data_IF_280885759534
#
_entry.id   IF_280885759534
#
_cell.length_a   1.000
_cell.length_b   1.000
_cell.length_c   1.000
_cell.angle_alpha   90.00
_cell.angle_beta   90.00
_cell.angle_gamma   90.00
#
_symmetry.space_group_name_H-M   'P 1'
#
loop_
_entity.id
_entity.type
_entity.pdbx_description
1 polymer ?
#
# COMPACT_ATOMS: atom_id res chain seq x y z
N UNK A 1 -11.46 1.49 -2.69
CA UNK A 1 -10.50 2.64 -2.96
C UNK A 1 -9.37 2.13 -1.88
N UNK A 2 -7.89 2.44 -2.74
CA UNK A 2 -6.90 2.14 -1.78
C UNK A 2 -6.11 3.24 -1.86
N UNK A 3 -5.92 4.01 -0.68
CA UNK A 3 -4.75 5.27 -1.32
C UNK A 3 -3.46 5.20 -0.11
N UNK A 4 -2.60 5.11 -0.14
CA UNK A 4 -1.46 5.03 0.88
C UNK A 4 -0.30 5.95 0.59
N UNK A 5 -0.64 6.80 1.51
CA UNK A 5 0.85 7.75 1.57
C UNK A 5 1.89 7.53 2.39
N UNK A 6 2.85 7.02 1.59
CA UNK A 6 4.00 6.55 2.40
C UNK A 6 5.53 6.95 2.50
N UNK A 7 6.30 6.76 3.41
CA UNK A 7 7.64 7.21 3.10
C UNK A 7 8.28 5.76 3.44
N UNK A 8 9.26 5.77 1.90
CA UNK A 8 9.93 4.23 1.96
C UNK A 8 11.45 4.49 2.07
N UNK A 9 12.53 3.90 2.16
CA UNK A 9 13.96 4.07 2.37
C UNK A 9 14.08 2.78 1.39
N UNK A 10 15.24 3.23 0.50
CA UNK A 10 15.67 1.73 0.13
C UNK A 10 16.60 2.06 -1.25
N UNK A 11 17.02 1.57 -2.23
CA UNK A 11 17.55 1.56 -3.52
C UNK A 11 17.28 1.58 -4.31
N UNK A 12 17.84 2.48 -5.38
CA UNK A 12 18.03 2.37 -6.57
C UNK A 12 18.09 1.61 -7.16
N UNK A 13 17.11 0.49 -7.77
CA UNK A 13 17.79 -1.11 -8.75
C UNK A 13 18.38 -0.82 -9.81
N UNK A 14 18.00 0.54 -10.46
CA UNK A 14 18.33 0.81 -12.05
C UNK A 14 18.25 2.11 -12.18
N UNK A 15 19.06 3.19 -13.11
CA UNK A 15 19.72 4.44 -13.40
C UNK A 15 17.99 4.88 -13.89
N UNK A 16 16.97 6.42 -13.16
CA UNK A 16 15.84 6.73 -14.02
C UNK A 16 15.89 7.01 -15.55
N UNK A 17 15.20 6.58 -16.26
CA UNK A 17 14.53 7.31 -17.40
C UNK A 17 13.67 7.72 -17.38
N UNK A 18 13.71 8.85 -18.12
CA UNK A 18 12.80 10.40 -18.60
C UNK A 18 11.79 9.21 -19.64
N UNK A 19 10.38 9.30 -19.09
CA UNK A 19 8.83 8.58 -20.13
C UNK A 19 8.34 9.56 -20.18
N UNK A 20 7.13 9.24 -21.40
CA UNK A 20 6.30 10.40 -21.55
C UNK A 20 5.18 9.53 -21.34
N UNK A 21 3.74 10.38 -20.84
CA UNK A 21 2.53 9.50 -20.27
C UNK A 21 1.87 9.60 -21.24
N UNK A 22 0.24 9.00 -21.52
CA UNK A 22 -0.70 9.47 -22.75
C UNK A 22 -1.30 11.29 -23.21
N UNK A 23 -0.50 12.20 -22.13
CA UNK A 23 -1.12 13.36 -22.23
C UNK A 23 -0.48 14.21 -22.41
N UNK A 24 1.10 13.55 -22.94
CA UNK A 24 2.03 14.40 -22.96
C UNK A 24 3.20 14.40 -21.85
N UNK A 25 2.85 14.07 -20.92
CA UNK A 25 3.89 15.00 -19.42
C UNK A 25 5.09 13.89 -19.65
N UNK A 26 6.14 14.92 -19.49
CA UNK A 26 7.35 14.03 -18.86
C UNK A 26 7.30 13.16 -16.99
N UNK A 27 7.97 12.23 -17.13
CA UNK A 27 8.19 11.74 -15.96
C UNK A 27 9.15 10.82 -16.00
N UNK A 28 10.07 10.73 -14.60
CA UNK A 28 11.12 10.30 -14.63
C UNK A 28 10.34 8.70 -13.86
N UNK A 29 11.12 7.39 -14.41
CA UNK A 29 10.87 5.72 -13.63
C UNK A 29 11.81 5.38 -13.33
N UNK A 30 12.07 4.69 -12.50
CA UNK A 30 12.87 3.66 -11.62
C UNK A 30 12.54 2.82 -10.86
N UNK A 31 13.11 1.65 -10.68
CA UNK A 31 12.98 0.56 -9.35
C UNK A 31 13.20 0.82 -7.83
N UNK A 32 12.59 1.16 -7.44
CA UNK A 32 13.91 1.05 -5.96
C UNK A 32 13.13 -0.45 -5.18
N UNK A 33 14.45 -1.09 -4.89
CA UNK A 33 14.62 -2.21 -3.89
C UNK A 33 14.63 -2.43 -2.84
N UNK A 34 13.26 -2.48 -1.80
CA UNK A 34 13.52 -2.12 -0.48
C UNK A 34 13.50 -3.78 0.35
N UNK A 35 14.03 -4.06 1.03
CA UNK A 35 14.49 -4.72 2.24
C UNK A 35 12.83 -4.93 3.05
N UNK A 36 12.09 -5.86 3.37
CA UNK A 36 11.48 -5.93 4.05
C UNK A 36 11.30 -7.26 5.03
N UNK A 37 11.55 -7.16 6.33
CA UNK A 37 11.77 -8.10 7.19
C UNK A 37 10.63 -9.33 7.09
N UNK A 38 10.60 -10.47 6.81
CA UNK A 38 9.62 -11.74 6.91
C UNK A 38 9.87 -12.11 8.31
N UNK A 39 8.77 -12.51 8.76
CA UNK A 39 8.35 -13.45 9.72
C UNK A 39 9.14 -13.76 10.78
N UNK A 40 9.96 -14.93 9.87
CA UNK A 40 10.90 -15.64 10.28
C UNK A 40 12.28 -15.41 10.02
N UNK A 41 12.60 -13.64 9.95
CA UNK A 41 13.65 -13.09 10.60
C UNK A 41 14.72 -13.33 9.06
N UNK A 42 14.09 -13.51 8.06
CA UNK A 42 14.61 -13.63 6.66
C UNK A 42 14.24 -12.22 6.23
N UNK A 43 15.31 -11.93 5.41
CA UNK A 43 14.87 -10.45 4.82
C UNK A 43 14.55 -10.45 2.98
N UNK A 44 13.62 -10.10 2.92
CA UNK A 44 12.89 -10.30 1.18
C UNK A 44 12.94 -8.78 0.67
N UNK A 45 13.55 -8.89 -0.56
CA UNK A 45 13.63 -7.72 -1.34
C UNK A 45 12.19 -7.18 -2.09
N UNK A 46 11.34 -6.56 -2.00
CA UNK A 46 10.09 -6.14 -2.83
C UNK A 46 10.46 -5.18 -3.52
N UNK A 47 10.35 -5.15 -5.15
CA UNK A 47 10.94 -3.71 -5.93
C UNK A 47 9.38 -3.14 -6.20
N UNK A 48 9.73 -1.74 -6.42
CA UNK A 48 8.56 -0.68 -5.91
C UNK A 48 9.13 0.08 -7.66
N UNK A 49 8.31 0.01 -8.40
CA UNK A 49 8.39 1.32 -9.32
C UNK A 49 8.02 2.27 -9.31
N UNK A 50 8.79 3.48 -8.90
CA UNK A 50 9.06 4.72 -8.90
C UNK A 50 8.54 5.68 -9.84
N UNK A 51 7.59 6.74 -9.67
CA UNK A 51 7.38 7.88 -11.37
C UNK A 51 7.66 9.17 -10.10
N UNK A 52 8.16 9.98 -10.77
CA UNK A 52 8.53 11.30 -10.33
C UNK A 52 8.37 12.04 -11.60
N UNK A 53 7.26 13.61 -11.88
CA UNK A 53 6.83 14.52 -11.99
C UNK A 53 8.89 14.89 -12.51
N UNK A 54 9.14 15.19 -14.22
CA UNK A 54 10.28 15.42 -13.84
C UNK A 54 11.22 15.23 -15.66
N UNK A 55 12.60 15.41 -16.42
CA UNK A 55 12.90 15.56 -17.41
C UNK A 55 14.12 14.18 -17.76
N UNK A 56 14.76 14.84 -18.84
CA UNK A 56 15.82 13.97 -19.08
C UNK A 56 16.69 14.38 -18.32
N UNK A 57 17.30 15.83 -17.77
CA UNK A 57 18.23 16.56 -17.82
C UNK A 57 18.49 16.09 -15.67
N UNK A 58 17.25 15.68 -14.97
CA UNK A 58 16.99 15.32 -13.90
C UNK A 58 17.64 13.67 -13.47
N UNK A 59 16.94 12.59 -14.31
CA UNK A 59 17.36 11.63 -14.64
C UNK A 59 18.80 11.45 -14.10
N UNK A 60 19.89 12.44 -14.39
CA UNK A 60 21.12 11.68 -13.81
C UNK A 60 21.55 12.04 -12.55
N UNK A 61 20.25 12.38 -11.54
CA UNK A 61 20.44 12.85 -10.06
C UNK A 61 19.89 11.48 -9.31
N UNK A 62 19.26 10.86 -10.45
CA UNK A 62 18.78 9.05 -9.49
C UNK A 62 19.58 8.10 -10.62
N UNK A 63 20.77 7.69 -9.49
CA UNK A 63 21.37 6.62 -10.21
C UNK A 63 21.36 5.05 -9.52
N UNK A 64 21.58 3.60 -9.98
CA UNK A 64 21.37 2.52 -9.42
C UNK A 64 22.48 2.33 -8.69
N UNK A 65 22.07 2.08 -7.66
CA UNK A 65 23.63 1.58 -6.40
C UNK A 65 22.65 3.12 -5.03
N UNK A 66 22.28 4.09 -5.23
CA UNK A 66 21.83 5.30 -4.18
C UNK A 66 20.68 5.01 -3.48
N UNK A 67 21.47 5.19 -2.45
CA UNK A 67 20.17 5.22 -1.28
C UNK A 67 19.47 6.46 -0.95
N UNK A 68 17.85 6.09 -1.07
CA UNK A 68 17.32 7.07 -1.14
C UNK A 68 15.82 6.94 0.06
N UNK A 69 15.10 7.88 0.20
CA UNK A 69 14.08 8.24 1.05
C UNK A 69 12.92 8.94 0.62
N UNK A 70 12.11 8.08 -0.05
CA UNK A 70 10.78 8.47 -1.32
C UNK A 70 9.97 8.77 -0.26
N UNK A 71 9.13 9.64 -0.01
CA UNK A 71 7.89 10.28 0.31
C UNK A 71 7.29 10.48 -1.07
N UNK A 72 5.56 10.21 -0.79
CA UNK A 72 4.86 9.42 -1.74
C UNK A 72 3.70 9.11 -1.64
N UNK A 73 2.57 8.84 -2.69
CA UNK A 73 1.38 8.08 -2.58
C UNK A 73 1.37 7.06 -3.45
N UNK A 74 1.77 5.66 -3.11
CA UNK A 74 1.27 4.22 -3.47
C UNK A 74 0.29 3.62 -3.41
N UNK A 75 0.41 3.02 -4.78
CA UNK A 75 -0.66 2.67 -5.62
C UNK A 75 -0.54 1.38 -5.93
N UNK A 76 -1.07 -0.05 -4.94
CA UNK A 76 -1.16 -1.64 -4.96
C UNK A 76 -1.85 -1.84 -6.52
N UNK A 77 -1.09 -2.42 -6.97
CA UNK A 77 -2.16 -3.10 -8.21
C UNK A 77 -1.85 -4.53 -8.31
N UNK A 78 -3.01 -5.32 -8.49
CA UNK A 78 -2.79 -6.73 -8.90
C UNK A 78 -3.29 -7.24 -10.19
N UNK A 79 -1.89 -8.36 -10.92
CA UNK A 79 -2.25 -9.18 -12.38
C UNK A 79 -1.99 -10.59 -11.96
N UNK A 80 -2.85 -10.83 -12.17
CA UNK A 80 -3.09 -12.64 -11.17
C UNK A 80 -2.55 -12.56 -10.39
N UNK A 81 -1.57 -13.62 -9.90
CA UNK A 81 -0.96 -13.39 -8.57
C UNK A 81 -0.19 -12.53 -8.23
N UNK A 82 0.75 -11.70 -9.09
CA UNK A 82 1.93 -10.93 -8.73
C UNK A 82 1.06 -9.32 -8.26
N UNK A 83 1.27 -8.90 -6.81
CA UNK A 83 0.97 -7.67 -6.41
C UNK A 83 2.10 -6.35 -6.88
N UNK A 84 1.72 -5.59 -7.14
CA UNK A 84 3.10 -4.44 -8.17
C UNK A 84 2.57 -3.30 -7.31
N UNK A 85 3.52 -2.81 -6.77
CA UNK A 85 4.24 -1.66 -6.03
C UNK A 85 4.27 -0.33 -6.76
N UNK A 86 3.62 0.40 -7.15
CA UNK A 86 3.72 1.92 -8.11
C UNK A 86 3.81 2.77 -7.01
N UNK A 87 4.48 3.82 -6.81
CA UNK A 87 4.84 4.84 -6.03
C UNK A 87 5.20 6.32 -7.00
N UNK A 88 4.00 6.87 -6.51
CA UNK A 88 4.47 8.52 -7.15
C UNK A 88 5.08 9.34 -6.71
N UNK A 89 6.11 9.81 -6.50
CA UNK A 89 7.28 10.32 -5.70
C UNK A 89 6.58 11.83 -5.69
N UNK A 90 6.54 12.15 -4.44
CA UNK A 90 6.60 13.83 -4.11
C UNK A 90 7.77 14.54 -3.58
N UNK A 91 8.73 14.11 -3.13
CA UNK A 91 9.95 14.11 -2.55
C UNK A 91 11.14 13.19 -2.57
N UNK A 92 12.20 13.20 -3.13
CA UNK A 92 13.23 11.55 -3.44
C UNK A 92 14.89 12.39 -2.59
N UNK A 93 14.89 12.21 -1.41
CA UNK A 93 15.78 12.69 -0.76
C UNK A 93 17.09 11.85 -0.84
N UNK A 94 18.78 12.17 -0.94
CA UNK A 94 19.77 10.83 -0.80
C UNK A 94 19.65 10.89 0.73
N UNK A 95 19.86 9.58 1.37
CA UNK A 95 20.34 9.19 2.52
C UNK A 95 21.74 8.34 1.96
N UNK A 96 22.60 8.36 3.37
CA UNK A 96 23.50 7.51 3.85
C UNK A 96 23.41 6.16 3.45
N UNK A 97 24.40 5.28 2.80
CA UNK A 97 24.23 3.79 1.95
C UNK A 97 23.70 2.94 3.29
N UNK A 98 24.34 2.79 4.52
CA UNK A 98 23.58 2.22 5.64
C UNK A 98 22.65 2.40 6.35
N UNK A 99 21.55 3.74 5.81
CA UNK A 99 20.17 3.82 6.35
C UNK A 99 19.46 2.69 6.32
N UNK A 100 18.50 2.12 6.90
CA UNK A 100 17.84 0.69 7.27
C UNK A 100 17.01 0.69 6.26
N UNK A 101 16.62 -0.34 5.31
CA UNK A 101 15.34 -0.19 4.41
C UNK A 101 13.80 0.06 5.29
N UNK A 102 12.72 0.34 4.55
CA UNK A 102 11.76 0.61 5.38
C UNK A 102 10.53 1.04 4.14
N UNK A 103 9.41 0.49 4.90
CA UNK A 103 8.24 0.99 3.92
C UNK A 103 6.96 1.30 4.91
N UNK A 104 6.68 2.68 5.38
CA UNK A 104 5.85 3.16 6.44
C UNK A 104 5.14 4.23 5.79
N UNK A 105 3.94 4.35 6.46
CA UNK A 105 2.88 5.24 6.33
C UNK A 105 1.66 5.15 6.19
N UNK A 106 0.16 5.70 5.66
CA UNK A 106 -0.86 5.54 6.36
C UNK A 106 -1.44 4.67 4.75
N UNK A 107 -2.80 4.24 5.10
CA UNK A 107 -3.56 3.63 4.11
C UNK A 107 -5.04 4.26 4.51
N UNK A 108 -5.49 4.84 3.56
CA UNK A 108 -6.99 5.21 3.68
C UNK A 108 -7.63 4.15 2.77
N UNK A 109 -8.38 2.89 3.29
CA UNK A 109 -9.19 1.98 2.55
C UNK A 109 -11.04 2.31 2.56
N UNK A 110 -11.25 1.80 1.41
CA UNK A 110 -12.93 2.02 1.75
C UNK A 110 -13.00 0.93 0.36
N UNK A 111 -13.63 -0.36 1.14
CA UNK A 111 -14.40 -1.54 0.26
C UNK A 111 -15.25 -2.16 1.20
N UNK A 112 -15.40 -3.50 0.98
CA UNK A 112 -16.33 -4.32 1.57
C UNK A 112 -15.70 -5.50 2.65
N UNK A 113 -16.51 -5.56 3.66
CA UNK A 113 -15.87 -6.79 4.34
C UNK A 113 -15.76 -7.94 4.11
N UNK A 114 -14.75 -8.85 4.50
CA UNK A 114 -15.21 -10.25 3.60
C UNK A 114 -16.24 -11.08 4.62
N UNK A 115 -15.68 -12.58 4.47
CA UNK A 115 -16.27 -13.18 5.28
C UNK A 115 -16.00 -13.91 6.63
N UNK A 116 -14.54 -13.68 7.00
CA UNK A 116 -14.25 -13.66 7.93
C UNK A 116 -13.94 -12.87 8.92
N UNK A 117 -14.51 -12.88 10.41
CA UNK A 117 -14.22 -11.34 11.06
C UNK A 117 -13.85 -12.31 12.33
N UNK A 118 -12.51 -12.29 13.33
CA UNK A 118 -12.51 -13.00 14.46
C UNK A 118 -11.73 -12.00 15.39
N UNK A 119 -12.11 -12.32 16.49
CA UNK A 119 -12.15 -11.98 17.49
C UNK A 119 -10.68 -12.96 18.21
N UNK A 120 -9.31 -12.06 18.40
CA UNK A 120 -8.23 -12.81 18.85
C UNK A 120 -7.85 -12.42 20.00
N UNK A 121 -6.82 -12.99 20.26
CA UNK A 121 -5.42 -12.26 21.51
C UNK A 121 -4.28 -11.81 21.21
N UNK A 122 -3.56 -10.93 21.50
CA UNK A 122 -2.57 -10.77 21.37
C UNK A 122 -1.38 -11.52 22.20
N UNK A 123 0.00 -11.24 22.71
CA UNK A 123 0.77 -12.01 23.15
C UNK A 123 0.56 -11.08 24.80
N UNK A 124 -0.14 -10.69 25.14
CA UNK A 124 -0.42 -9.89 26.37
C UNK A 124 -2.00 -10.39 26.49
N UNK A 125 -2.38 -11.59 26.14
CA UNK A 125 -3.35 -11.75 26.28
C UNK A 125 -5.08 -10.69 26.28
N UNK A 126 -4.08 -9.52 25.48
CA UNK A 126 -5.61 -8.41 24.87
C UNK A 126 -6.38 -8.79 24.19
N UNK A 127 -7.51 -8.39 23.64
CA UNK A 127 -8.04 -8.76 22.80
C UNK A 127 -8.38 -7.68 21.74
N UNK A 128 -7.97 -8.31 20.71
CA UNK A 128 -8.33 -7.31 18.73
C UNK A 128 -9.18 -7.91 17.99
N UNK A 129 -9.85 -7.22 17.23
CA UNK A 129 -11.03 -8.04 16.45
C UNK A 129 -9.53 -7.64 14.64
N UNK A 130 -9.92 -9.21 14.07
CA UNK A 130 -8.76 -9.35 12.67
C UNK A 130 -9.52 -9.73 11.55
N UNK A 131 -10.02 -9.12 10.85
CA UNK A 131 -10.81 -9.18 9.38
C UNK A 131 -9.87 -9.13 8.43
N UNK A 132 -11.26 -9.47 7.32
CA UNK A 132 -10.33 -9.09 5.69
C UNK A 132 -11.37 -8.20 5.36
N UNK A 133 -10.85 -7.06 4.36
CA UNK A 133 -11.90 -6.33 3.35
C UNK A 133 -11.26 -6.14 2.10
N UNK A 134 -11.95 -5.89 0.72
CA UNK A 134 -11.46 -5.71 -0.58
C UNK A 134 -12.00 -4.44 -0.97
N UNK A 135 -11.26 -4.02 -2.05
CA UNK A 135 -11.45 -3.00 -2.76
C UNK A 135 -11.77 -3.55 -4.06
N UNK A 136 -12.91 -3.07 -4.99
CA UNK A 136 -12.75 -3.77 -6.50
C UNK A 136 -12.23 -2.45 -7.24
N UNK A 137 -11.78 -2.78 -8.10
CA UNK A 137 -11.73 -2.22 -9.14
C UNK A 137 -12.10 -2.62 -10.41
N UNK A 138 -12.88 -1.95 -11.23
CA UNK A 138 -13.25 -2.05 -12.69
C UNK A 138 -11.86 -2.48 -13.51
N UNK A 139 -11.45 -3.16 -14.52
CA UNK A 139 -10.30 -3.07 -15.42
C UNK A 139 -11.21 -3.96 -16.81
N UNK A 140 -11.87 -2.95 -17.75
CA UNK A 140 -12.45 -3.65 -19.28
C UNK A 140 -13.26 -4.48 -18.62
N UNK A 141 -13.25 -5.63 -18.91
CA UNK A 141 -14.73 -6.28 -18.93
C UNK A 141 -14.59 -7.22 -17.39
N UNK A 142 -13.69 -7.13 -16.71
CA UNK A 142 -13.21 -7.84 -15.79
C UNK A 142 -12.94 -6.90 -14.44
N UNK A 143 -12.66 -7.43 -13.15
CA UNK A 143 -12.73 -7.13 -11.73
C UNK A 143 -11.32 -7.50 -10.89
N UNK A 144 -10.83 -6.59 -10.71
CA UNK A 144 -9.86 -6.96 -9.40
C UNK A 144 -10.11 -6.65 -8.34
N UNK A 145 -9.64 -7.38 -7.73
CA UNK A 145 -9.82 -7.49 -5.84
C UNK A 145 -8.56 -7.76 -5.37
N UNK A 146 -8.49 -6.41 -4.69
CA UNK A 146 -7.34 -5.78 -3.66
C UNK A 146 -7.89 -6.17 -2.30
N UNK A 147 -7.55 -7.18 -1.72
CA UNK A 147 -7.94 -7.49 -0.34
C UNK A 147 -6.39 -7.03 0.58
N UNK A 148 -6.81 -6.59 1.37
CA UNK A 148 -6.40 -5.89 2.75
C UNK A 148 -6.80 -6.54 4.58
N UNK A 149 -5.73 -6.93 5.07
CA UNK A 149 -5.79 -7.46 6.59
C UNK A 149 -5.97 -6.13 7.40
N UNK A 150 -7.02 -6.15 7.91
CA UNK A 150 -7.06 -5.29 9.06
C UNK A 150 -6.88 -5.68 10.50
N UNK A 151 -6.62 -4.72 11.42
CA UNK A 151 -5.90 -4.88 12.53
C UNK A 151 -6.90 -4.16 14.04
N UNK A 152 -7.55 -4.23 14.44
CA UNK A 152 -8.41 -3.43 15.82
C UNK A 152 -8.12 -4.14 16.84
N UNK A 153 -6.74 -3.28 17.35
CA UNK A 153 -6.66 -3.36 18.86
C UNK A 153 -7.35 -2.37 19.59
N UNK A 154 -7.30 -2.47 21.04
CA UNK A 154 -7.94 -1.57 22.00
C UNK A 154 -9.11 -1.30 22.07
N UNK A 155 -9.96 -2.06 21.31
CA UNK A 155 -11.36 -1.58 21.00
C UNK A 155 -12.33 -3.01 20.91
N UNK A 156 -13.33 -2.85 21.32
CA UNK A 156 -13.94 -3.96 21.00
C UNK A 156 -14.95 -3.87 19.81
N UNK A 157 -15.11 -5.21 18.98
CA UNK A 157 -15.44 -5.39 17.85
C UNK A 157 -17.13 -4.34 17.73
N UNK A 158 -17.03 -3.73 16.86
CA UNK A 158 -18.57 -2.95 16.50
C UNK A 158 -19.80 -4.38 16.33
N UNK A 159 -20.89 -3.51 16.94
CA UNK A 159 -22.31 -5.19 16.30
C UNK A 159 -22.08 -4.78 14.59
N UNK A 160 -22.29 -3.73 13.87
CA UNK A 160 -22.63 -3.33 12.70
C UNK A 160 -21.20 -4.43 12.09
N UNK A 161 -20.02 -4.41 12.45
CA UNK A 161 -18.83 -4.64 11.32
C UNK A 161 -19.35 -6.47 11.15
N UNK A 162 -20.28 -6.42 10.40
CA UNK A 162 -20.59 -7.55 9.58
C UNK A 162 -20.26 -8.08 8.09
N UNK A 163 -19.93 -9.80 8.02
CA UNK A 163 -19.48 -9.90 6.66
C UNK A 163 -20.69 -9.11 5.20
N UNK A 164 -20.11 -8.46 4.78
CA UNK A 164 -20.44 -8.02 3.71
C UNK A 164 -20.74 -6.47 3.64
N UNK A 165 -20.59 -5.80 4.72
CA UNK A 165 -20.75 -4.59 4.94
C UNK A 165 -19.41 -3.88 4.35
N UNK A 166 -19.66 -2.83 4.03
CA UNK A 166 -18.97 -1.80 3.40
C UNK A 166 -18.32 -0.82 4.54
N UNK A 167 -16.86 -0.61 4.20
CA UNK A 167 -16.67 -0.06 5.19
C UNK A 167 -15.60 1.53 4.93
N UNK A 168 -15.77 2.21 5.21
CA UNK A 168 -14.32 3.09 5.59
C UNK A 168 -13.01 2.81 6.91
N UNK A 169 -11.87 2.65 6.49
CA UNK A 169 -10.65 2.76 7.29
C UNK A 169 -9.76 3.61 7.48
N UNK A 170 -9.16 4.09 8.37
CA UNK A 170 -7.96 4.52 8.15
C UNK A 170 -6.80 3.80 9.34
N UNK A 171 -5.64 3.94 8.70
CA UNK A 171 -4.52 3.71 9.93
C UNK A 171 -3.40 3.28 8.91
N UNK A 172 -2.35 2.95 10.40
CA UNK A 172 -0.50 2.78 9.60
C UNK A 172 -0.90 1.54 8.25
N UNK A 173 -0.74 1.38 7.38
CA UNK A 173 -0.15 0.68 6.07
C UNK A 173 1.16 -0.39 7.00
N UNK A 174 0.84 -1.98 7.09
CA UNK A 174 2.18 -2.24 7.30
C UNK A 174 2.22 -3.51 5.66
N UNK A 175 3.44 -3.69 5.32
CA UNK A 175 3.55 -4.65 3.91
C UNK A 175 4.64 -5.69 5.19
N UNK A 176 4.06 -6.72 4.88
CA UNK A 176 5.19 -8.30 5.44
C UNK A 176 5.01 -9.02 4.00
N UNK A 177 6.24 -9.90 4.09
CA UNK A 177 6.38 -10.64 3.10
C UNK A 177 6.09 -12.28 3.62
N UNK A 178 5.65 -13.01 2.93
CA UNK A 178 5.39 -14.74 3.39
C UNK A 178 6.12 -15.53 2.47
N UNK A 179 6.44 -16.36 2.14
CA UNK A 179 6.90 -17.18 1.04
C UNK A 179 7.12 -16.81 -0.23
N UNK A 180 8.19 -15.51 -0.58
CA UNK A 180 8.02 -14.68 -1.26
C UNK A 180 6.91 -13.67 -1.77
N UNK A 181 5.47 -14.16 -0.95
CA UNK A 181 4.32 -12.82 -1.04
C UNK A 181 4.50 -12.36 -0.22
N UNK A 182 3.88 -10.84 -1.03
CA UNK A 182 3.76 -9.75 -0.22
C UNK A 182 2.32 -9.84 0.07
N UNK A 183 2.55 -9.16 1.71
CA UNK A 183 1.00 -9.24 1.65
C UNK A 183 0.25 -7.95 2.93
N UNK A 184 -0.62 -7.67 2.56
CA UNK A 184 -0.92 -6.09 2.90
C UNK A 184 -1.85 -5.86 4.15
N UNK A 185 -1.59 -5.27 5.14
CA UNK A 185 -2.33 -5.19 5.91
C UNK A 185 -2.49 -3.67 6.88
N UNK A 186 -3.32 -3.42 7.58
CA UNK A 186 -3.50 -2.06 8.07
C UNK A 186 -4.25 -2.36 9.29
N UNK A 187 -2.97 -1.39 10.54
CA UNK A 187 -3.17 -1.35 11.74
C UNK A 187 -4.54 0.05 12.19
N UNK A 188 -5.57 -0.66 12.45
CA UNK A 188 -6.62 0.68 11.86
C UNK A 188 -6.91 1.48 13.39
N UNK A 189 -6.78 2.85 12.81
CA UNK A 189 -7.06 3.90 13.94
C UNK A 189 -8.43 4.20 13.80
N UNK A 190 -8.85 4.70 12.67
CA UNK A 190 -10.82 5.16 11.99
C UNK A 190 -11.05 3.70 11.71
N UNK A 191 -11.84 3.09 12.22
CA UNK A 191 -13.42 2.32 11.30
C UNK A 191 -15.00 3.07 11.29
N UNK A 192 -14.80 2.92 10.23
CA UNK A 192 -16.69 3.39 9.80
C UNK A 192 -17.42 2.84 8.93
N UNK A 193 -18.62 2.30 9.44
CA UNK A 193 -19.57 2.09 8.45
C UNK A 193 -19.71 2.78 7.04
N UNK A 194 -19.53 2.30 5.78
CA UNK A 194 -19.96 3.49 4.80
C UNK A 194 -21.37 3.05 4.04
N UNK A 195 -22.20 3.91 4.42
CA UNK A 195 -23.13 3.89 3.76
C UNK A 195 -23.11 4.85 2.70
N UNK A 196 -23.43 4.59 1.32
CA UNK A 196 -23.73 5.40 -0.18
C UNK A 196 -24.44 6.45 0.34
N UNK A 197 -24.30 7.40 0.38
CA UNK A 197 -25.92 8.78 -0.32
C UNK A 197 -26.40 7.39 -1.55
N UNK A 198 -27.73 7.43 -0.70
CA UNK A 198 -28.96 6.96 -2.14
C UNK A 198 -28.78 8.25 -3.33
N UNK A 199 -28.62 7.91 -4.10
CA UNK A 199 -29.49 8.26 -5.64
C UNK A 199 -30.51 9.09 -5.42
N UNK A 200 -30.66 10.05 -4.30
CA UNK A 200 -32.23 10.99 -4.78
C UNK A 200 -32.14 11.65 -6.18
N UNK A 201 -32.42 10.62 -7.09
CA UNK A 201 -32.41 11.40 -8.16
C UNK A 201 -33.06 10.34 -9.09
N UNK A 202 -34.62 10.22 -9.15
CA UNK A 202 -35.40 10.35 -9.79
C UNK A 202 -36.78 10.05 -9.05
N UNK A 203 -37.47 11.71 -9.08
CA UNK A 203 -38.58 11.80 -8.96
C UNK A 203 -39.00 12.47 -10.30
#
# INVERSE_FOLDING_TARGET
>A
MIKCNVTVCGTIGRNASARTNKEGNSFLSFPLRVTIPDRDGQNEVIEISVSKDGSQEEASGYRNGSHVEITGTLFLKRRGDKLYFNLFADRIDPVASDTADFLKGDMAFRGKVGKNIEERKDRNDKPYTMFSAFSIKKVDENFEYQWVRFFCFDRQREEWLQPGVKVEAKGELTVSVHNGKPDISCRVEELMQYVPESDNSNQ
#
